data_IF_235214677899
#
_entry.id   IF_235214677899
#
_cell.length_a   1.000
_cell.length_b   1.000
_cell.length_c   1.000
_cell.angle_alpha   90.00
_cell.angle_beta   90.00
_cell.angle_gamma   90.00
#
_symmetry.space_group_name_H-M   'P 1'
#
loop_
_entity.id
_entity.type
_entity.pdbx_description
1 polymer ?
#
# COMPACT_ATOMS: atom_id res chain seq x y z
N UNK A 1 -5.08 33.20 6.68
CA UNK A 1 -5.55 33.38 5.67
C UNK A 1 -5.54 32.06 4.35
N UNK A 2 -5.94 31.59 4.23
CA UNK A 2 -6.00 29.89 3.40
C UNK A 2 -6.53 29.74 2.22
N UNK A 3 -6.74 31.09 1.58
CA UNK A 3 -6.74 31.17 -0.17
C UNK A 3 -5.73 31.24 -0.62
N UNK A 4 -4.46 31.44 -0.49
CA UNK A 4 -2.94 31.14 -1.39
C UNK A 4 -2.36 30.01 -1.30
N UNK A 5 -2.43 28.97 -0.08
CA UNK A 5 -2.12 27.63 -0.45
C UNK A 5 -2.72 26.67 -0.63
N UNK A 6 -3.80 26.71 -1.21
CA UNK A 6 -5.24 26.14 -2.43
C UNK A 6 -4.80 26.55 -3.44
N UNK A 7 -4.41 27.84 -3.97
CA UNK A 7 -4.34 27.85 -5.51
C UNK A 7 -2.85 27.02 -5.86
N UNK A 8 -1.78 27.40 -4.62
CA UNK A 8 -0.52 27.17 -5.25
C UNK A 8 -0.68 25.43 -5.37
N UNK A 9 -1.43 24.65 -4.50
CA UNK A 9 -1.81 23.29 -4.57
C UNK A 9 -2.78 22.45 -6.21
N UNK A 10 -3.69 23.28 -6.20
CA UNK A 10 -4.10 23.65 -7.49
C UNK A 10 -3.49 23.31 -8.83
N UNK A 11 -2.54 24.77 -8.73
CA UNK A 11 -1.61 24.65 -9.62
C UNK A 11 -0.17 23.55 -10.03
N UNK A 12 0.21 23.00 -9.00
CA UNK A 12 1.13 21.57 -8.83
C UNK A 12 -0.37 20.54 -9.26
N UNK A 13 -1.03 20.28 -9.34
CA UNK A 13 -1.85 19.46 -9.18
C UNK A 13 -1.86 19.27 -11.11
N UNK A 14 -2.03 20.54 -11.45
CA UNK A 14 -1.99 20.92 -13.09
C UNK A 14 -1.06 20.62 -13.59
N UNK A 15 -0.05 20.90 -13.15
CA UNK A 15 1.53 20.54 -13.35
C UNK A 15 1.48 18.81 -13.62
N UNK A 16 1.39 18.16 -12.42
CA UNK A 16 1.62 16.58 -12.48
C UNK A 16 0.40 16.18 -13.11
N UNK A 17 -0.48 16.63 -13.43
CA UNK A 17 -1.55 16.39 -14.97
C UNK A 17 -1.09 16.37 -16.04
N UNK A 18 -0.05 17.07 -16.13
CA UNK A 18 0.43 17.47 -17.55
C UNK A 18 2.07 16.33 -17.71
N UNK A 19 2.35 15.71 -17.16
CA UNK A 19 3.70 14.55 -17.22
C UNK A 19 5.09 15.38 -16.59
N UNK A 20 4.33 16.37 -15.57
CA UNK A 20 5.79 17.09 -14.77
C UNK A 20 6.04 15.96 -13.99
N UNK A 21 7.06 15.45 -13.73
CA UNK A 21 7.76 14.72 -13.01
C UNK A 21 8.30 15.26 -11.43
N UNK A 22 8.97 16.71 -11.69
CA UNK A 22 9.49 17.55 -10.80
C UNK A 22 8.16 17.95 -9.43
N UNK A 23 7.11 18.50 -10.21
CA UNK A 23 5.74 18.58 -9.84
C UNK A 23 5.08 17.70 -9.06
N UNK A 24 5.09 16.16 -9.59
CA UNK A 24 4.72 14.72 -8.88
C UNK A 24 5.62 14.61 -7.57
N UNK A 25 7.30 14.94 -7.71
CA UNK A 25 7.86 15.00 -6.85
C UNK A 25 7.38 15.43 -5.81
N UNK A 26 7.43 17.12 -5.69
CA UNK A 26 6.50 17.93 -4.68
C UNK A 26 5.66 17.50 -4.03
N UNK A 27 4.73 16.93 -4.63
CA UNK A 27 3.51 16.68 -4.52
C UNK A 27 3.68 15.41 -3.65
N UNK A 28 4.84 14.27 -3.79
CA UNK A 28 5.37 13.01 -3.00
C UNK A 28 5.81 13.73 -1.52
N UNK A 29 6.63 14.44 -1.53
CA UNK A 29 7.52 14.90 -0.60
C UNK A 29 6.02 15.77 0.35
N UNK A 30 5.43 16.18 -0.28
CA UNK A 30 4.55 17.24 0.27
C UNK A 30 3.64 16.18 1.11
N UNK A 31 2.50 14.53 0.73
CA UNK A 31 1.85 14.15 1.26
C UNK A 31 2.10 12.89 1.68
N UNK A 32 3.92 12.13 1.60
CA UNK A 32 4.46 10.88 2.13
C UNK A 32 4.35 11.24 3.28
N UNK A 33 5.10 12.04 4.33
CA UNK A 33 4.61 11.88 5.54
C UNK A 33 3.23 11.53 6.04
N UNK A 34 2.33 12.21 5.52
CA UNK A 34 0.57 12.12 6.37
C UNK A 34 0.25 10.54 5.99
N UNK A 35 0.39 10.38 4.88
CA UNK A 35 -0.14 9.27 4.58
C UNK A 35 0.87 8.26 4.95
N UNK A 36 2.19 7.95 5.08
CA UNK A 36 2.83 6.97 5.85
C UNK A 36 1.79 6.96 7.29
N UNK A 37 2.32 8.21 7.88
CA UNK A 37 1.51 7.97 8.84
C UNK A 37 0.17 7.68 9.13
N UNK A 38 -0.60 7.67 8.44
CA UNK A 38 -1.94 7.07 8.18
C UNK A 38 -1.83 5.73 8.10
N UNK A 39 -0.81 5.15 6.82
CA UNK A 39 -1.08 3.55 6.43
C UNK A 39 -0.03 2.88 7.92
N UNK A 40 0.63 3.36 8.81
CA UNK A 40 1.53 2.88 9.92
C UNK A 40 0.03 2.45 10.91
N UNK A 41 -0.89 3.40 10.86
CA UNK A 41 -1.58 2.84 12.22
C UNK A 41 -2.94 1.85 11.69
N UNK A 42 -2.68 1.51 10.42
CA UNK A 42 -3.36 -0.35 9.91
C UNK A 42 -2.32 -1.15 10.02
N UNK A 43 -1.27 -0.96 9.61
CA UNK A 43 -0.38 -2.49 9.41
C UNK A 43 0.29 -2.31 10.08
N UNK A 44 0.79 -1.38 11.18
CA UNK A 44 2.10 -1.61 11.98
C UNK A 44 3.23 -2.32 11.80
N UNK A 45 3.57 -2.13 10.79
CA UNK A 45 5.20 -2.66 10.02
C UNK A 45 5.72 -1.68 9.52
N UNK A 46 7.11 -1.13 9.17
CA UNK A 46 6.90 -0.31 8.69
C UNK A 46 7.83 -0.56 7.07
N UNK A 47 7.99 -1.81 6.71
CA UNK A 47 7.91 -2.50 5.48
C UNK A 47 7.14 -2.34 4.52
N UNK A 48 5.81 -3.09 5.35
CA UNK A 48 4.54 -3.00 4.92
C UNK A 48 3.85 -1.72 4.44
N UNK A 49 4.44 -0.47 5.25
CA UNK A 49 3.64 0.88 5.01
C UNK A 49 4.54 1.37 3.58
N UNK A 50 5.56 0.90 4.06
CA UNK A 50 6.09 1.21 2.58
C UNK A 50 6.19 0.72 1.22
N UNK A 51 5.80 0.04 1.30
CA UNK A 51 4.92 -1.04 -0.17
C UNK A 51 3.68 -0.16 -0.11
N UNK A 52 2.91 -0.50 0.67
CA UNK A 52 1.68 0.38 0.93
C UNK A 52 1.50 1.76 0.31
N UNK A 53 2.92 2.55 0.71
CA UNK A 53 2.66 4.59 0.59
C UNK A 53 3.12 4.36 -1.23
N UNK A 54 4.12 3.21 -1.39
CA UNK A 54 4.66 3.08 -2.72
C UNK A 54 3.71 2.74 -3.91
N UNK A 55 2.74 2.00 -3.62
CA UNK A 55 1.74 1.25 -4.26
C UNK A 55 0.65 2.84 -4.19
N UNK A 56 -0.03 3.22 -3.63
CA UNK A 56 -0.51 4.34 -3.69
C UNK A 56 -0.07 5.81 -4.61
N UNK A 57 1.10 5.92 -4.03
CA UNK A 57 1.85 7.00 -5.43
C UNK A 57 1.79 6.51 -6.92
N UNK A 58 2.14 5.54 -7.09
CA UNK A 58 2.10 4.73 -7.90
C UNK A 58 0.67 4.68 -9.08
N UNK A 59 -0.23 4.55 -7.99
CA UNK A 59 -1.57 4.10 -8.12
C UNK A 59 -2.10 5.74 -9.06
N UNK A 60 -1.52 7.01 -8.18
CA UNK A 60 -1.76 8.30 -7.79
C UNK A 60 -1.68 8.45 -9.60
N UNK A 61 -0.34 8.43 -9.58
CA UNK A 61 0.28 8.77 -11.22
C UNK A 61 -0.12 8.11 -12.30
N UNK A 62 -0.48 6.65 -12.07
CA UNK A 62 -1.54 6.36 -13.25
C UNK A 62 -2.66 6.98 -13.39
N UNK A 63 -3.39 7.72 -12.29
CA UNK A 63 -4.53 8.48 -12.13
C UNK A 63 -4.51 9.51 -12.55
N UNK A 64 -3.03 10.20 -12.80
CA UNK A 64 -2.77 11.54 -12.57
C UNK A 64 -3.71 12.47 -13.59
N UNK A 65 -4.09 12.06 -14.54
CA UNK A 65 -5.21 12.47 -15.24
C UNK A 65 -6.26 13.58 -14.36
N UNK A 66 -6.97 12.28 -13.76
CA UNK A 66 -8.23 12.91 -12.96
C UNK A 66 -7.99 13.90 -12.17
N UNK A 67 -6.90 13.77 -11.27
CA UNK A 67 -6.09 14.66 -10.59
C UNK A 67 -7.02 15.95 -10.81
N UNK A 68 -7.10 16.94 -11.85
CA UNK A 68 -7.09 18.12 -11.71
C UNK A 68 -9.04 18.60 -11.91
N UNK A 69 -9.69 17.18 -11.73
CA UNK A 69 -11.22 17.42 -11.30
C UNK A 69 -11.33 16.87 -9.72
N UNK A 70 -10.57 16.68 -9.34
CA UNK A 70 -10.66 16.26 -7.71
C UNK A 70 -10.62 18.05 -6.71
N UNK A 71 -11.62 17.84 -6.44
CA UNK A 71 -12.10 18.92 -5.40
C UNK A 71 -11.25 19.01 -3.80
N UNK A 72 -11.44 17.88 -3.12
CA UNK A 72 -10.20 17.30 -2.08
C UNK A 72 -9.48 15.81 -2.36
N UNK A 73 -8.01 16.72 -2.29
CA UNK A 73 -7.06 15.64 -3.11
C UNK A 73 -6.88 15.10 -1.39
N UNK A 74 -6.52 15.60 -0.42
CA UNK A 74 -6.73 14.88 1.06
C UNK A 74 -7.25 13.91 1.24
N UNK A 75 -8.60 14.15 0.59
CA UNK A 75 -9.76 13.28 1.03
C UNK A 75 -9.49 11.76 -0.05
N UNK A 76 -9.48 12.11 -1.23
CA UNK A 76 -8.77 11.12 -2.39
C UNK A 76 -7.54 10.59 -2.01
N UNK A 77 -6.59 10.77 -1.51
CA UNK A 77 -5.31 10.11 -0.88
C UNK A 77 -5.62 9.28 -0.04
N UNK A 78 -6.27 10.11 1.17
CA UNK A 78 -6.42 8.84 2.43
C UNK A 78 -8.02 7.67 1.76
N UNK A 79 -8.56 8.04 1.13
CA UNK A 79 -9.30 7.07 0.40
C UNK A 79 -8.82 5.86 -0.50
N UNK A 80 -7.59 6.21 -1.08
CA UNK A 80 -6.73 5.55 -1.94
C UNK A 80 -5.54 4.98 -1.20
N UNK A 81 -5.33 5.44 -0.33
CA UNK A 81 -4.56 4.56 1.12
C UNK A 81 -4.70 3.93 1.50
N UNK A 82 -6.21 3.75 2.29
CA UNK A 82 -6.93 2.68 3.11
C UNK A 82 -7.59 1.78 1.79
N UNK A 83 -7.68 2.06 1.01
CA UNK A 83 -7.95 0.84 -0.31
C UNK A 83 -6.95 0.16 -0.79
N UNK A 84 -5.70 0.77 -0.73
CA UNK A 84 -4.46 -0.05 -0.55
C UNK A 84 -4.25 -0.85 0.57
N UNK A 85 -4.11 0.11 2.28
CA UNK A 85 -4.04 -0.99 2.73
C UNK A 85 -4.50 -2.06 3.31
N UNK A 86 -5.92 -1.81 3.08
CA UNK A 86 -6.93 -3.37 3.15
C UNK A 86 -6.24 -4.00 1.65
N UNK A 87 -6.15 -4.18 0.76
CA UNK A 87 -5.85 -4.82 -0.42
C UNK A 87 -4.43 -5.67 -0.08
N UNK A 88 -3.30 -4.79 0.58
CA UNK A 88 -2.21 -5.54 1.41
C UNK A 88 -2.53 -6.34 2.51
N UNK A 89 -3.26 -6.19 3.32
CA UNK A 89 -4.02 -6.80 4.00
C UNK A 89 -4.52 -8.23 4.08
N UNK A 90 -5.70 -8.15 2.53
CA UNK A 90 -6.40 -8.97 1.88
C UNK A 90 -5.06 -10.29 1.52
N UNK A 91 -4.21 -9.64 0.98
CA UNK A 91 -3.04 -10.36 0.11
C UNK A 91 -1.88 -11.09 0.66
N UNK A 92 -1.96 -10.55 2.25
CA UNK A 92 -1.43 -11.07 3.38
C UNK A 92 -1.70 -12.27 3.97
N UNK A 93 -3.06 -11.69 4.12
CA UNK A 93 -4.24 -12.90 4.57
C UNK A 93 -4.32 -14.19 4.00
N UNK A 94 -4.28 -13.73 2.36
CA UNK A 94 -4.76 -15.22 1.33
C UNK A 94 -2.86 -15.26 1.04
N UNK A 95 -1.92 -14.73 1.26
CA UNK A 95 -0.57 -15.40 1.41
C UNK A 95 0.06 -16.80 2.65
N UNK A 96 -1.02 -16.04 3.39
CA UNK A 96 -0.98 -16.87 4.80
C UNK A 96 -1.65 -17.93 4.92
N UNK A 97 -2.55 -18.30 3.53
CA UNK A 97 -3.42 -19.34 3.55
C UNK A 97 -2.78 -20.36 2.43
N UNK A 98 -2.01 -19.33 2.01
CA UNK A 98 -1.22 -20.42 0.63
C UNK A 98 0.75 -20.20 1.25
N UNK A 99 1.48 -21.21 1.71
CA UNK A 99 2.35 -21.34 2.14
C UNK A 99 2.66 -21.36 0.58
N UNK A 100 4.17 -20.41 1.02
CA UNK A 100 4.94 -20.75 -0.56
C UNK A 100 5.44 -21.67 -0.37
N UNK A 101 5.81 -22.34 -1.67
CA UNK A 101 6.75 -23.27 -1.51
C UNK A 101 7.96 -23.45 -0.83
N UNK A 102 9.04 -21.83 -1.08
CA UNK A 102 9.89 -21.82 -0.09
C UNK A 102 9.37 -21.98 1.63
N UNK A 103 8.67 -21.85 1.83
CA UNK A 103 7.55 -22.07 3.13
C UNK A 103 7.49 -23.46 4.02
N UNK A 104 7.38 -24.21 2.73
CA UNK A 104 6.72 -25.74 3.43
C UNK A 104 8.13 -26.35 4.15
N UNK A 105 8.16 -26.82 5.05
CA UNK A 105 9.24 -27.21 6.09
C UNK A 105 9.74 -28.76 5.21
N UNK A 106 10.76 -29.13 4.49
CA UNK A 106 11.04 -29.92 3.98
C UNK A 106 10.87 -31.27 4.60
N UNK A 107 10.77 -31.17 5.65
CA UNK A 107 10.22 -32.60 6.45
C UNK A 107 8.96 -33.33 5.82
N UNK A 108 7.86 -32.48 5.54
CA UNK A 108 7.00 -32.78 4.64
C UNK A 108 6.40 -33.49 3.36
N UNK A 109 7.85 -33.23 2.65
CA UNK A 109 8.24 -33.79 1.52
C UNK A 109 8.97 -35.63 1.72
N UNK A 110 9.37 -35.64 2.97
CA UNK A 110 10.11 -37.14 2.98
C UNK A 110 8.71 -37.86 3.15
N UNK A 111 8.42 -38.89 1.93
CA UNK A 111 8.09 -40.12 1.49
C UNK A 111 8.39 -41.25 2.78
N UNK A 112 9.23 -41.20 3.14
CA UNK A 112 10.36 -42.36 3.99
C UNK A 112 9.46 -42.19 5.31
N UNK A 113 8.96 -41.34 5.95
CA UNK A 113 8.88 -40.82 7.47
C UNK A 113 7.77 -42.21 7.87
N UNK A 114 8.21 -42.68 9.21
CA UNK A 114 7.24 -43.71 9.65
C UNK A 114 6.10 -43.35 10.18
N UNK A 115 4.89 -43.68 9.79
CA UNK A 115 3.70 -42.80 10.41
C UNK A 115 3.89 -42.81 12.02
N UNK A 116 2.86 -41.79 12.21
CA UNK A 116 2.78 -41.28 13.50
C UNK A 116 2.10 -42.79 14.53
N UNK A 117 3.37 -42.87 15.37
CA UNK A 117 2.87 -44.28 16.20
C UNK A 117 1.43 -43.46 16.95
N UNK A 118 0.20 -43.78 16.73
CA UNK A 118 -0.91 -44.08 17.52
C UNK A 118 -0.91 -44.50 18.86
N UNK A 119 -0.72 -44.04 20.10
CA UNK A 119 0.13 -44.67 20.68
C UNK A 119 -1.57 -45.33 21.71
N UNK A 120 -1.60 -46.71 22.53
CA UNK A 120 -2.72 -47.49 22.02
C UNK A 120 -3.83 -46.88 23.15
N UNK A 121 -5.15 -46.24 22.31
CA UNK A 121 -6.35 -46.58 23.62
C UNK A 121 -6.77 -47.57 23.65
N UNK A 122 -6.19 -48.15 25.00
CA UNK A 122 -6.62 -49.16 26.16
C UNK A 122 -7.95 -48.41 26.63
#
# INVERSE_FOLDING_TARGET
MPSMEKKKLNDLLISVSENDDYAFRVFYDLYYQSIFRFTYYFLRNKEACGEVVSNVFVAIWKSRVSLRRISNIDAYLYIVARNESNRYLRECRTRRRCLSLEEIPVSVLDRNSPPPRWGGFR
#
